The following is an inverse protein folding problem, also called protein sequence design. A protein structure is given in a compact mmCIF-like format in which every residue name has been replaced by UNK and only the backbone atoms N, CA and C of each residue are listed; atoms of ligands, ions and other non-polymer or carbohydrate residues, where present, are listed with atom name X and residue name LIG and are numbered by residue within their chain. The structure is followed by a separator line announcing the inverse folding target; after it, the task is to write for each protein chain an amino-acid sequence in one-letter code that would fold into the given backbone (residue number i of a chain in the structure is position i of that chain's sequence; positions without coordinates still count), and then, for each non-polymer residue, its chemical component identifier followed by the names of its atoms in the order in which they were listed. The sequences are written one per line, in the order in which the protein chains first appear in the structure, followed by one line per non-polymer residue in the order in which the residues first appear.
data_IF_939330380775
#
_entry.id   IF_939330380775
#
_cell.length_a   1.000
_cell.length_b   1.000
_cell.length_c   1.000
_cell.angle_alpha   90.00
_cell.angle_beta   90.00
_cell.angle_gamma   90.00
#
_symmetry.space_group_name_H-M   'P 1'
#
loop_
_entity.id
_entity.type
_entity.pdbx_description
1 polymer ?
#
# COMPACT_ATOMS: atom_id res chain seq x y z
N UNK A 1 -2.50 -19.05 12.94
CA UNK A 1 -1.31 -20.07 13.92
C UNK A 1 0.12 -20.68 12.75
N UNK A 2 1.14 -20.30 12.87
CA UNK A 2 2.02 -20.92 11.85
C UNK A 2 1.79 -22.58 12.31
N UNK A 3 2.58 -23.03 10.59
CA UNK A 3 2.80 -24.61 10.76
C UNK A 3 3.63 -25.02 11.94
N UNK A 4 3.67 -26.51 12.84
CA UNK A 4 4.35 -26.88 14.00
C UNK A 4 4.55 -25.93 15.27
N UNK A 5 3.00 -24.65 15.50
CA UNK A 5 3.42 -24.38 16.53
C UNK A 5 2.68 -24.99 17.97
N UNK A 6 2.31 -26.10 17.34
CA UNK A 6 1.34 -27.28 18.39
C UNK A 6 2.24 -28.15 18.75
N UNK A 7 3.28 -28.62 18.28
CA UNK A 7 5.09 -29.25 18.27
C UNK A 7 5.54 -28.31 19.22
N UNK A 8 5.69 -27.63 19.54
CA UNK A 8 6.50 -26.59 20.04
C UNK A 8 6.51 -26.59 21.43
N UNK A 9 7.80 -26.76 21.81
CA UNK A 9 7.76 -27.10 23.50
C UNK A 9 6.92 -25.73 24.28
N UNK A 10 6.90 -24.25 23.88
CA UNK A 10 6.45 -23.37 24.40
C UNK A 10 4.87 -23.74 24.46
N UNK A 11 4.46 -24.32 23.47
CA UNK A 11 3.19 -24.54 23.61
C UNK A 11 2.56 -25.79 24.81
N UNK A 12 3.51 -26.52 24.26
CA UNK A 12 3.20 -27.76 25.33
C UNK A 12 3.21 -27.51 26.44
N UNK A 13 4.47 -26.21 26.85
CA UNK A 13 3.81 -26.01 28.40
C UNK A 13 2.57 -25.30 28.76
N UNK A 14 2.34 -24.34 27.87
CA UNK A 14 1.20 -23.51 28.15
C UNK A 14 0.25 -24.50 28.31
N UNK A 15 0.11 -25.66 27.44
CA UNK A 15 -1.27 -26.59 27.35
C UNK A 15 -1.32 -27.55 28.70
N UNK A 16 0.03 -28.01 29.49
CA UNK A 16 0.22 -28.45 30.67
C UNK A 16 -0.01 -27.22 31.57
N UNK A 17 -0.17 -25.79 31.73
CA UNK A 17 -0.32 -25.23 32.60
C UNK A 17 -1.96 -24.77 32.83
N UNK A 18 -2.74 -24.84 32.02
CA UNK A 18 -3.90 -24.80 31.39
C UNK A 18 -5.08 -26.11 31.79
N UNK A 19 -3.64 -27.49 32.02
CA UNK A 19 -4.45 -28.45 31.55
C UNK A 19 -5.79 -28.86 30.70
N UNK A 20 -5.81 -27.93 29.87
CA UNK A 20 -6.12 -28.36 28.43
C UNK A 20 -5.97 -29.26 26.88
N UNK A 21 -6.81 -29.67 26.29
CA UNK A 21 -6.92 -30.51 25.33
C UNK A 21 -6.32 -29.35 24.25
N UNK A 22 -5.55 -29.88 23.14
CA UNK A 22 -5.13 -29.27 22.29
C UNK A 22 -5.69 -28.38 21.51
N UNK A 23 -7.07 -28.64 21.11
CA UNK A 23 -7.77 -27.86 20.73
C UNK A 23 -8.30 -26.38 20.60
N UNK A 24 -8.34 -26.79 22.14
CA UNK A 24 -8.65 -25.61 23.12
C UNK A 24 -7.39 -24.49 23.22
N UNK A 25 -6.46 -24.68 23.44
CA UNK A 25 -5.60 -24.28 23.22
C UNK A 25 -5.48 -23.06 22.35
N UNK A 26 -5.61 -23.93 21.15
CA UNK A 26 -5.06 -22.89 19.74
C UNK A 26 -6.21 -22.68 19.61
N UNK A 27 -7.29 -22.91 20.00
CA UNK A 27 -8.95 -21.70 20.07
C UNK A 27 -8.45 -20.34 20.77
N UNK A 28 -7.80 -20.59 21.77
CA UNK A 28 -7.48 -20.08 22.78
C UNK A 28 -6.90 -18.47 22.30
N UNK A 29 -5.88 -18.98 21.39
CA UNK A 29 -4.58 -18.28 20.96
C UNK A 29 -4.86 -17.51 19.95
N UNK A 30 -5.56 -18.70 18.70
CA UNK A 30 -6.30 -17.78 17.67
C UNK A 30 -7.39 -17.21 18.03
N UNK A 31 -8.57 -16.88 18.74
CA UNK A 31 -9.05 -16.07 19.62
C UNK A 31 -8.26 -14.80 20.00
N UNK A 32 -7.31 -14.72 20.85
CA UNK A 32 -6.14 -13.58 20.94
C UNK A 32 -5.70 -12.98 19.89
N UNK A 33 -5.53 -13.45 18.59
CA UNK A 33 -4.65 -13.00 17.55
C UNK A 33 -6.09 -12.56 17.13
N UNK A 34 -7.06 -12.95 16.77
CA UNK A 34 -8.40 -12.26 15.69
C UNK A 34 -8.48 -10.93 16.22
N UNK A 35 -8.89 -11.22 17.97
CA UNK A 35 -9.17 -10.30 18.77
C UNK A 35 -7.82 -8.61 18.40
N UNK A 36 -7.01 -9.19 18.08
CA UNK A 36 -5.81 -8.38 17.96
C UNK A 36 -5.94 -7.60 17.07
N UNK A 37 -5.90 -8.55 15.84
CA UNK A 37 -6.32 -8.08 14.29
C UNK A 37 -7.47 -7.08 14.27
N UNK A 38 -7.95 -7.18 15.06
CA UNK A 38 -9.66 -6.79 14.57
C UNK A 38 -9.53 -5.19 15.63
N UNK A 39 -8.97 -4.95 17.00
CA UNK A 39 -9.07 -3.79 17.31
C UNK A 39 -7.51 -3.43 18.15
N UNK A 40 -6.54 -3.93 17.74
CA UNK A 40 -5.46 -3.67 17.97
C UNK A 40 -4.67 -3.98 16.67
N UNK A 41 -4.07 -3.05 15.56
CA UNK A 41 -3.19 -3.59 14.68
C UNK A 41 -1.63 -4.19 14.97
N UNK A 42 -1.55 -3.25 15.83
CA UNK A 42 -0.29 -2.73 16.66
C UNK A 42 -0.14 -3.89 17.56
N UNK A 43 -0.84 -4.91 17.87
CA UNK A 43 -1.01 -6.37 18.80
C UNK A 43 -0.97 -5.40 20.31
N UNK A 44 -1.03 -4.46 20.46
CA UNK A 44 -1.26 -3.73 21.71
C UNK A 44 -2.42 -4.02 22.52
N UNK A 45 -2.74 -4.93 23.45
CA UNK A 45 -4.20 -5.05 24.13
C UNK A 45 -4.22 -4.29 25.35
N UNK A 46 -3.69 -3.21 25.80
CA UNK A 46 -3.85 -2.60 26.93
C UNK A 46 -4.66 -1.78 26.98
N UNK A 47 -5.85 -1.96 25.62
CA UNK A 47 -7.07 -1.19 25.99
C UNK A 47 -7.62 -2.22 26.46
N UNK A 48 -7.72 -3.21 26.44
CA UNK A 48 -8.77 -4.79 27.13
C UNK A 48 -8.56 -4.97 28.72
N UNK A 49 -9.34 -5.30 29.35
CA UNK A 49 -9.07 -5.74 30.85
C UNK A 49 -9.09 -7.50 30.38
N UNK A 50 -7.92 -7.52 31.54
CA UNK A 50 -7.87 -9.33 31.48
C UNK A 50 -9.17 -10.16 31.54
N UNK A 51 -9.95 -9.64 31.95
CA UNK A 51 -11.86 -10.32 31.68
C UNK A 51 -12.47 -10.25 30.37
N UNK A 52 -12.19 -8.91 29.91
CA UNK A 52 -12.61 -8.77 28.61
C UNK A 52 -11.69 -9.49 27.64
N UNK A 53 -10.70 -9.88 27.79
CA UNK A 53 -10.10 -10.96 26.94
C UNK A 53 -10.32 -12.28 27.41
N UNK A 54 -10.47 -12.62 28.57
CA UNK A 54 -11.08 -13.79 28.91
C UNK A 54 -12.51 -13.99 28.15
N UNK A 55 -13.30 -13.20 28.64
CA UNK A 55 -14.60 -13.30 27.42
C UNK A 55 -14.58 -13.46 26.12
N UNK A 56 -13.60 -12.83 25.60
CA UNK A 56 -13.42 -12.92 24.12
C UNK A 56 -12.97 -14.63 23.69
N UNK A 57 -12.11 -14.90 24.51
CA UNK A 57 -12.09 -17.05 23.93
C UNK A 57 -12.95 -17.53 24.99
N UNK A 58 -14.55 -17.03 25.67
CA UNK A 58 -15.28 -17.85 26.15
C UNK A 58 -14.25 -18.70 27.67
N UNK A 59 -13.54 -17.95 27.91
CA UNK A 59 -12.68 -18.79 29.90
C UNK A 59 -13.54 -18.59 30.32
N UNK A 60 -13.72 -20.03 30.81
CA UNK A 60 -15.32 -20.07 32.21
C UNK A 60 -14.59 -19.56 33.50
N UNK A 61 -13.09 -19.54 33.44
CA UNK A 61 -12.23 -19.14 35.20
C UNK A 61 -11.73 -17.49 35.32
N UNK A 62 -11.23 -17.16 35.99
CA UNK A 62 -10.29 -16.29 36.31
C UNK A 62 -9.66 -15.49 35.03
N UNK A 63 -10.21 -14.13 34.94
CA UNK A 63 -9.23 -13.39 33.51
C UNK A 63 -7.68 -12.97 33.86
N UNK A 64 -7.78 -12.78 35.15
CA UNK A 64 -6.53 -12.78 35.61
C UNK A 64 -5.61 -14.09 35.48
N UNK A 65 -5.78 -15.30 35.71
CA UNK A 65 -4.89 -16.50 35.54
C UNK A 65 -5.31 -16.83 34.36
N UNK A 66 -5.73 -16.80 33.21
CA UNK A 66 -5.42 -16.74 31.66
C UNK A 66 -4.15 -16.19 31.42
N UNK A 67 -5.04 -14.15 31.48
CA UNK A 67 -3.57 -13.73 31.36
C UNK A 67 -1.97 -13.78 31.61
N UNK A 68 -2.27 -14.19 32.89
CA UNK A 68 -0.80 -14.45 33.64
C UNK A 68 -0.44 -15.62 32.86
N UNK A 69 -1.09 -16.95 32.44
CA UNK A 69 -0.75 -17.63 32.01
C UNK A 69 -0.05 -17.54 30.87
N UNK A 70 -0.61 -16.90 29.87
CA UNK A 70 -0.12 -16.42 28.90
C UNK A 70 1.05 -15.58 28.80
N UNK A 71 1.30 -14.98 29.86
CA UNK A 71 2.40 -13.76 29.91
C UNK A 71 3.62 -15.28 30.22
N UNK A 72 3.22 -15.90 31.27
CA UNK A 72 4.27 -16.74 31.50
C UNK A 72 5.08 -17.49 30.51
N UNK A 73 4.07 -17.85 29.75
CA UNK A 73 4.82 -18.61 28.57
C UNK A 73 5.03 -17.88 27.30
N UNK A 74 5.46 -16.51 27.49
CA UNK A 74 5.64 -15.14 26.59
C UNK A 74 4.77 -15.61 25.11
N UNK A 75 3.57 -15.88 25.40
CA UNK A 75 2.34 -15.89 24.42
C UNK A 75 1.94 -13.94 24.26
N UNK A 76 1.87 -13.48 25.28
CA UNK A 76 1.91 -12.19 25.36
C UNK A 76 3.13 -11.40 26.53
N UNK A 77 3.39 -10.13 26.11
CA UNK A 77 4.03 -9.55 26.98
C UNK A 77 3.57 -8.33 27.93
N UNK A 78 3.88 -8.04 29.13
CA UNK A 78 3.38 -7.39 30.12
C UNK A 78 3.91 -6.14 29.52
N UNK A 79 3.76 -4.93 28.89
CA UNK A 79 3.48 -3.59 28.49
C UNK A 79 3.25 -2.86 30.42
N UNK A 80 3.85 -1.81 30.02
CA UNK A 80 3.48 -0.68 30.95
C UNK A 80 1.97 -0.41 32.16
N UNK A 81 1.07 -0.31 30.68
CA UNK A 81 -0.44 -0.15 30.42
C UNK A 81 -0.95 -1.45 30.58
N UNK A 82 -0.86 -2.81 30.39
CA UNK A 82 -1.06 -3.87 30.15
C UNK A 82 -0.48 -4.94 29.26
N UNK A 83 -1.11 -5.06 28.35
CA UNK A 83 -0.65 -6.66 27.76
C UNK A 83 -0.06 -6.53 26.15
N UNK A 84 0.67 -6.70 25.60
CA UNK A 84 0.88 -7.04 24.13
C UNK A 84 1.07 -8.51 23.73
N UNK A 85 0.33 -8.53 22.40
CA UNK A 85 0.80 -9.75 21.70
C UNK A 85 2.27 -9.60 21.75
N UNK A 86 3.04 -11.14 22.36
CA UNK A 86 4.54 -11.30 21.80
C UNK A 86 4.48 -11.93 20.21
N UNK A 87 5.50 -11.14 19.64
CA UNK A 87 5.62 -11.65 18.22
C UNK A 87 5.02 -10.95 17.08
N UNK A 88 4.46 -9.90 17.58
CA UNK A 88 2.35 -10.05 16.63
C UNK A 88 2.92 -9.79 15.38
N UNK A 89 4.40 -8.95 14.63
CA UNK A 89 4.42 -8.85 13.36
C UNK A 89 4.57 -10.35 12.48
N UNK A 90 5.05 -11.54 13.44
CA UNK A 90 5.05 -12.66 12.60
C UNK A 90 3.53 -13.62 12.40
N UNK A 91 2.91 -13.34 13.89
CA UNK A 91 1.13 -13.85 14.01
C UNK A 91 0.43 -13.22 12.88
N UNK A 92 0.55 -11.82 13.04
CA UNK A 92 -0.48 -10.93 12.81
C UNK A 92 -1.16 -11.51 11.01
N UNK A 93 -2.26 -11.26 10.55
CA UNK A 93 -2.71 -11.90 8.86
C UNK A 93 -2.32 -10.60 8.65
N UNK A 94 -1.64 -10.72 7.18
CA UNK A 94 -1.06 -9.94 5.82
C UNK A 94 -2.36 -8.63 5.86
N UNK A 95 -3.36 -9.07 5.94
CA UNK A 95 -3.96 -7.53 5.68
C UNK A 95 -3.65 -6.50 6.71
N UNK A 96 -3.65 -6.62 8.35
CA UNK A 96 -3.06 -5.69 9.27
C UNK A 96 -1.39 -5.48 8.99
N UNK A 97 -0.64 -6.22 8.60
CA UNK A 97 0.78 -6.09 8.16
C UNK A 97 0.75 -4.86 7.17
N UNK A 98 -0.10 -5.32 5.87
CA UNK A 98 -0.63 -3.90 5.10
C UNK A 98 -0.89 -2.97 5.03
N UNK A 99 -1.98 -2.54 6.27
CA UNK A 99 -2.59 -1.50 7.05
C UNK A 99 -1.08 -0.85 7.98
N UNK A 100 -0.63 -1.47 8.74
CA UNK A 100 0.68 -1.00 9.36
C UNK A 100 1.84 -0.58 8.18
N UNK A 101 2.67 -1.65 7.27
CA UNK A 101 2.76 -0.96 6.29
C UNK A 101 2.63 0.54 5.59
N UNK A 102 1.30 0.90 5.25
CA UNK A 102 0.77 1.94 4.73
C UNK A 102 0.60 2.99 5.97
N UNK A 103 0.25 2.93 7.57
CA UNK A 103 0.62 4.15 7.93
C UNK A 103 1.54 4.08 8.37
N UNK A 104 2.61 3.34 8.16
CA UNK A 104 3.77 3.92 8.40
C UNK A 104 4.46 4.53 7.33
N UNK A 105 4.58 4.45 6.38
CA UNK A 105 4.42 4.82 4.77
C UNK A 105 3.76 6.39 4.97
N UNK A 106 2.62 6.62 5.00
CA UNK A 106 2.46 8.22 5.44
C UNK A 106 2.55 8.87 6.27
N UNK A 107 3.14 8.00 7.34
CA UNK A 107 3.75 8.81 8.63
C UNK A 107 5.40 9.20 8.38
N UNK A 108 6.32 8.68 7.23
CA UNK A 108 7.20 8.63 6.76
C UNK A 108 7.10 9.80 6.16
N UNK A 109 5.86 9.92 4.80
CA UNK A 109 5.56 10.84 4.34
C UNK A 109 5.46 12.47 4.66
N UNK A 110 4.82 12.17 6.09
CA UNK A 110 4.00 13.60 6.71
C UNK A 110 5.51 13.83 7.15
N UNK A 111 6.26 13.43 7.99
CA UNK A 111 7.90 13.58 8.46
C UNK A 111 8.87 14.16 7.48
N UNK A 112 9.02 14.36 6.24
CA UNK A 112 9.43 14.38 5.21
C UNK A 112 8.65 15.93 4.29
N UNK A 113 7.99 15.66 4.55
CA UNK A 113 6.90 17.37 4.31
C UNK A 113 7.17 18.15 5.46
N UNK A 114 6.91 17.91 6.54
CA UNK A 114 7.20 18.13 7.77
C UNK A 114 9.02 19.46 8.24
N UNK A 115 9.98 18.37 7.78
CA UNK A 115 11.16 18.57 7.60
C UNK A 115 11.31 19.35 6.30
N UNK A 116 11.06 19.27 5.23
CA UNK A 116 11.24 19.92 4.14
C UNK A 116 10.66 21.83 4.56
N UNK A 117 9.37 21.67 5.02
CA UNK A 117 8.79 22.26 5.42
C UNK A 117 9.32 23.70 6.73
N UNK A 118 10.27 22.51 7.65
CA UNK A 118 11.62 23.72 8.83
C UNK A 118 12.28 24.18 8.06
N UNK A 119 13.43 23.39 7.49
CA UNK A 119 14.50 24.03 6.17
C UNK A 119 13.86 25.05 5.73
N UNK A 120 13.27 25.18 4.94
CA UNK A 120 12.47 26.69 4.13
C UNK A 120 12.33 27.74 4.90
N UNK A 121 11.93 27.26 6.71
CA UNK A 121 11.62 28.39 7.50
C UNK A 121 12.77 28.99 8.14
N UNK A 122 13.93 28.04 8.36
CA UNK A 122 15.08 28.39 8.96
C UNK A 122 15.55 29.79 7.39
N UNK A 123 15.79 29.26 6.18
CA UNK A 123 16.44 29.88 5.03
C UNK A 123 15.43 31.17 4.74
N UNK A 124 14.40 31.66 5.48
CA UNK A 124 13.32 33.13 5.85
C UNK A 124 14.55 33.66 6.41
N UNK A 125 14.76 33.04 7.79
CA UNK A 125 15.15 33.75 9.15
C UNK A 125 16.51 34.53 8.72
N UNK A 126 17.36 33.71 7.86
CA UNK A 126 18.66 34.43 7.01
C UNK A 126 18.73 35.48 6.65
N UNK A 127 17.64 36.04 6.02
CA UNK A 127 17.84 36.80 5.12
C UNK A 127 18.11 38.29 5.24
N UNK A 128 18.07 38.72 6.78
CA UNK A 128 18.78 39.83 7.47
C UNK A 128 20.14 40.19 7.14
N UNK A 129 20.96 39.43 6.99
CA UNK A 129 22.31 40.02 7.17
C UNK A 129 23.02 40.45 6.26
N UNK A 130 23.52 41.72 5.54
CA UNK A 130 24.38 42.27 4.90
C UNK A 130 25.41 41.49 4.72
N UNK A 131 25.60 41.15 3.17
CA UNK A 131 26.57 39.74 2.49
C UNK A 131 27.64 41.01 2.26
N UNK A 132 28.96 40.81 2.85
CA UNK A 132 30.13 42.45 2.34
C UNK A 132 30.63 41.59 1.28
N UNK A 133 30.15 41.72 0.04
CA UNK A 133 31.44 41.35 -1.35
C UNK A 133 30.34 42.46 -2.18
N UNK A 134 31.10 43.47 -2.45
CA UNK A 134 30.90 44.25 -3.89
C UNK A 134 31.66 43.64 -5.27
N UNK A 135 30.70 44.28 -6.12
CA UNK A 135 31.03 43.05 -7.24
C UNK A 135 32.20 44.05 -8.21
N UNK A 136 33.30 42.95 -8.67
CA UNK A 136 34.15 43.71 -9.98
C UNK A 136 33.27 42.96 -11.06
N UNK A 137 33.57 44.37 -11.96
CA UNK A 137 32.94 44.70 -13.16
C UNK A 137 33.36 43.91 -14.19
N UNK A 138 33.00 42.58 -15.28
CA UNK A 138 33.43 42.28 -16.05
C UNK A 138 32.86 42.30 -17.02
N UNK A 139 33.17 43.04 -18.25
CA UNK A 139 32.60 43.11 -19.61
C UNK A 139 31.61 41.61 -19.87
N UNK A 140 30.89 42.21 -20.28
CA UNK A 140 29.75 41.17 -21.13
C UNK A 140 30.11 41.05 -22.61
N UNK A 141 31.05 40.33 -23.31
CA UNK A 141 31.61 40.39 -24.35
C UNK A 141 30.87 39.51 -25.16
N UNK A 142 29.37 39.98 -25.84
CA UNK A 142 28.37 38.66 -26.59
C UNK A 142 29.30 37.24 -27.13
N UNK A 143 29.28 36.09 -26.60
CA UNK A 143 28.86 35.15 -27.49
C UNK A 143 28.04 34.71 -27.58
N UNK A 144 26.76 34.79 -28.63
CA UNK A 144 25.50 34.49 -29.12
C UNK A 144 26.10 32.76 -29.26
N UNK A 145 24.94 32.02 -28.25
CA UNK A 145 24.52 30.70 -28.10
C UNK A 145 23.03 30.61 -27.67
N UNK A 146 22.18 30.76 -28.45
CA UNK A 146 21.23 30.29 -28.44
C UNK A 146 20.66 28.96 -27.69
N UNK A 147 20.43 29.21 -26.83
CA UNK A 147 19.44 28.29 -26.14
C UNK A 147 18.00 28.76 -25.89
N UNK A 148 17.34 28.48 -27.01
CA UNK A 148 15.68 29.01 -27.36
C UNK A 148 15.28 28.36 -26.39
N UNK A 149 14.66 29.34 -24.91
CA UNK A 149 13.68 28.23 -24.35
C UNK A 149 12.22 28.81 -25.00
N UNK A 150 12.25 27.42 -26.14
CA UNK A 150 11.26 27.28 -26.75
C UNK A 150 9.87 26.59 -25.95
N UNK A 151 8.45 28.04 -26.20
CA UNK A 151 7.24 27.86 -26.24
C UNK A 151 7.10 26.58 -26.11
N UNK A 152 6.75 25.37 -24.85
CA UNK A 152 6.31 24.35 -25.15
C UNK A 152 5.08 24.05 -26.34
N UNK A 153 5.47 23.15 -27.06
CA UNK A 153 4.44 23.35 -28.21
C UNK A 153 3.15 22.47 -27.26
N UNK A 154 1.93 23.08 -27.66
CA UNK A 154 0.45 22.44 -27.10
C UNK A 154 0.23 20.80 -28.17
N UNK A 155 -0.01 19.93 -27.22
CA UNK A 155 -0.26 18.57 -28.11
C UNK A 155 -1.57 18.37 -28.61
N UNK A 156 -2.40 19.53 -28.68
CA UNK A 156 -3.57 19.87 -28.44
C UNK A 156 -5.08 19.02 -27.31
N UNK A 157 -3.87 18.28 -26.72
CA UNK A 157 -4.92 18.15 -25.33
C UNK A 157 -5.17 18.81 -24.08
N UNK A 158 -6.20 19.48 -23.74
CA UNK A 158 -6.44 20.24 -22.75
C UNK A 158 -7.35 19.38 -22.00
N UNK A 159 -7.56 19.84 -20.58
CA UNK A 159 -7.84 19.65 -19.56
C UNK A 159 -8.39 20.04 -18.24
N UNK A 160 -9.89 19.96 -17.89
CA UNK A 160 -10.53 21.01 -17.18
C UNK A 160 -9.79 21.16 -15.90
N UNK A 161 -9.42 21.59 -15.11
CA UNK A 161 -8.96 22.06 -13.47
C UNK A 161 -9.29 22.52 -13.00
N UNK A 162 -9.56 22.62 -11.50
CA UNK A 162 -9.73 22.99 -10.67
C UNK A 162 -8.50 24.04 -9.95
N UNK A 163 -8.88 25.81 -10.72
CA UNK A 163 -7.90 26.92 -10.65
C UNK A 163 -8.31 28.03 -10.84
N UNK A 164 -8.16 28.71 -10.02
CA UNK A 164 -9.44 30.55 -9.85
C UNK A 164 -8.29 31.15 -10.81
N UNK A 165 -8.56 31.20 -12.54
CA UNK A 165 -8.33 31.68 -13.14
C UNK A 165 -7.48 30.59 -14.57
N UNK A 166 -7.72 29.30 -13.98
CA UNK A 166 -7.00 28.69 -15.52
C UNK A 166 -8.20 27.44 -15.32
N UNK A 167 -9.07 27.64 -16.60
CA UNK A 167 -10.28 26.48 -16.78
C UNK A 167 -9.55 25.42 -17.11
N UNK A 168 -8.43 25.86 -18.20
CA UNK A 168 -8.11 24.68 -19.10
C UNK A 168 -6.29 24.31 -18.83
N UNK A 169 -5.95 23.28 -18.84
CA UNK A 169 -4.69 22.96 -18.50
C UNK A 169 -4.07 22.15 -19.77
N UNK A 170 -3.18 22.65 -20.44
CA UNK A 170 -2.75 22.16 -21.72
C UNK A 170 -1.93 21.31 -21.31
N UNK A 171 -1.82 20.29 -22.09
CA UNK A 171 -0.58 18.86 -21.80
C UNK A 171 0.48 19.38 -23.11
N UNK A 172 1.94 19.41 -22.53
CA UNK A 172 2.82 19.23 -23.77
C UNK A 172 3.14 18.70 -24.44
N UNK A 173 3.35 18.75 -26.07
CA UNK A 173 3.61 17.91 -26.53
C UNK A 173 5.02 16.51 -25.95
N UNK A 174 5.87 17.33 -25.09
CA UNK A 174 7.01 16.42 -24.88
C UNK A 174 6.45 15.67 -24.13
N UNK A 175 5.94 15.72 -23.18
CA UNK A 175 4.96 14.37 -22.06
C UNK A 175 4.12 14.19 -22.85
N UNK A 176 3.34 14.20 -24.02
CA UNK A 176 2.61 13.40 -24.56
C UNK A 176 3.52 12.43 -25.77
N UNK A 177 4.88 12.61 -25.56
CA UNK A 177 6.21 11.93 -26.44
C UNK A 177 6.67 10.69 -25.39
N UNK A 178 6.51 11.66 -24.53
CA UNK A 178 7.25 10.14 -23.20
C UNK A 178 6.07 9.46 -22.99
N UNK A 179 4.87 9.56 -23.11
CA UNK A 179 3.74 8.61 -22.63
C UNK A 179 3.58 8.14 -24.02
N UNK A 180 3.43 7.73 -25.18
CA UNK A 180 3.94 7.56 -26.39
C UNK A 180 5.13 5.96 -26.54
N UNK A 181 6.20 6.50 -25.82
CA UNK A 181 7.39 5.75 -25.43
C UNK A 181 7.51 4.73 -24.69
N UNK A 182 6.45 5.37 -23.79
CA UNK A 182 6.37 4.35 -22.39
C UNK A 182 5.42 3.28 -22.64
N UNK A 183 4.05 3.74 -23.62
CA UNK A 183 3.39 2.37 -23.43
C UNK A 183 3.03 1.92 -24.67
N UNK A 184 3.99 2.72 -25.95
CA UNK A 184 4.32 1.89 -27.12
C UNK A 184 2.88 2.12 -28.11
N UNK A 185 2.19 2.58 -27.98
CA UNK A 185 0.78 2.36 -28.79
C UNK A 185 0.18 3.95 -28.61
N UNK A 186 0.53 4.66 -29.45
CA UNK A 186 0.11 6.29 -29.79
C UNK A 186 -1.03 6.50 -29.71
N UNK A 187 -2.35 5.40 -30.40
CA UNK A 187 -3.55 5.33 -30.84
C UNK A 187 -4.52 4.71 -29.16
N UNK A 188 -3.45 4.62 -28.45
CA UNK A 188 -3.91 3.67 -27.23
C UNK A 188 -4.05 4.93 -26.25
N UNK A 189 -2.96 4.93 -26.40
CA UNK A 189 -2.79 6.60 -25.12
C UNK A 189 -3.30 7.52 -25.65
N UNK A 190 -3.75 8.08 -26.81
CA UNK A 190 -4.48 9.52 -27.25
C UNK A 190 -6.13 8.93 -26.78
N UNK A 191 -6.37 7.72 -27.04
CA UNK A 191 -7.89 7.44 -26.85
C UNK A 191 -8.17 7.29 -24.83
N UNK A 192 -6.98 6.47 -24.33
CA UNK A 192 -6.69 7.08 -22.61
C UNK A 192 -7.29 8.38 -22.37
N UNK A 193 -6.27 8.99 -23.12
CA UNK A 193 -6.15 10.43 -22.54
C UNK A 193 -7.47 11.04 -23.00
N UNK A 194 -8.23 11.11 -23.77
CA UNK A 194 -9.69 11.57 -24.07
C UNK A 194 -10.63 10.96 -23.10
N UNK A 195 -10.35 9.66 -22.63
CA UNK A 195 -11.39 9.15 -21.39
C UNK A 195 -11.07 10.00 -19.99
N UNK A 196 -9.76 10.27 -19.78
CA UNK A 196 -9.18 10.94 -18.70
C UNK A 196 -9.47 12.33 -18.64
N UNK A 197 -9.74 12.26 -20.01
CA UNK A 197 -10.78 14.14 -20.10
C UNK A 197 -12.05 14.27 -19.72
N UNK A 198 -12.85 13.26 -20.47
CA UNK A 198 -14.73 13.36 -19.97
C UNK A 198 -14.47 12.86 -18.50
N UNK A 199 -13.62 12.07 -17.58
CA UNK A 199 -13.74 12.31 -16.56
C UNK A 199 -13.61 13.08 -15.78
N UNK A 200 -12.66 14.17 -16.47
CA UNK A 200 -12.73 15.53 -15.71
C UNK A 200 -13.84 16.32 -15.41
N UNK A 201 -14.14 15.98 -17.01
CA UNK A 201 -15.48 16.63 -17.49
C UNK A 201 -16.61 16.43 -16.46
N UNK A 202 -16.83 15.24 -16.28
CA UNK A 202 -18.08 14.50 -15.49
C UNK A 202 -18.15 14.84 -13.84
N UNK A 203 -16.64 14.70 -13.32
CA UNK A 203 -16.56 14.71 -11.86
C UNK A 203 -15.49 15.92 -11.41
N UNK A 204 -16.61 16.97 -11.72
CA UNK A 204 -16.65 18.75 -11.65
C UNK A 204 -15.62 18.88 -10.20
N UNK A 205 -16.64 18.40 -9.37
CA UNK A 205 -15.72 18.53 -7.54
C UNK A 205 -14.40 17.83 -7.66
N UNK A 206 -14.32 16.95 -8.04
CA UNK A 206 -13.06 16.37 -7.82
C UNK A 206 -11.74 16.65 -9.24
N UNK A 207 -12.23 17.63 -10.00
CA UNK A 207 -11.14 18.32 -10.48
C UNK A 207 -9.58 18.57 -10.13
N UNK A 208 -8.73 18.10 -11.12
CA UNK A 208 -7.15 18.33 -10.54
C UNK A 208 -6.88 19.99 -10.76
N UNK A 209 -5.56 20.26 -9.43
CA UNK A 209 -4.89 21.35 -9.91
C UNK A 209 -4.35 21.17 -10.91
N UNK A 210 -4.20 22.06 -11.15
CA UNK A 210 -2.60 22.27 -12.54
C UNK A 210 -1.32 21.26 -12.05
N UNK A 211 -0.86 21.26 -10.99
CA UNK A 211 0.04 20.96 -10.59
C UNK A 211 -0.11 19.30 -10.07
N UNK A 212 -1.35 18.97 -9.93
CA UNK A 212 -1.44 17.62 -9.76
C UNK A 212 -2.28 16.81 -11.02
N UNK A 213 -2.25 17.39 -12.22
CA UNK A 213 -2.49 17.22 -13.53
C UNK A 213 -2.15 15.75 -13.81
N UNK A 214 -0.72 16.01 -14.07
CA UNK A 214 0.16 15.20 -14.41
C UNK A 214 0.41 13.67 -13.77
N UNK A 215 0.80 14.05 -12.44
CA UNK A 215 0.65 12.69 -11.60
C UNK A 215 -0.79 11.84 -12.06
N UNK A 216 -1.77 12.61 -11.92
CA UNK A 216 -3.40 11.88 -12.42
C UNK A 216 -3.23 10.99 -13.59
N UNK A 217 -2.63 12.09 -14.50
CA UNK A 217 -2.36 10.93 -15.86
C UNK A 217 -1.80 9.83 -15.61
N UNK A 218 -0.42 10.09 -15.87
CA UNK A 218 0.31 9.13 -14.96
C UNK A 218 -0.21 8.35 -14.49
N UNK A 219 -1.02 7.56 -13.53
CA UNK A 219 -1.68 6.71 -12.71
C UNK A 219 -2.80 6.19 -13.16
N UNK A 220 -3.68 7.41 -14.05
CA UNK A 220 -4.61 6.68 -15.02
C UNK A 220 -4.15 5.95 -16.51
N UNK A 221 -3.32 6.05 -17.02
CA UNK A 221 -2.52 5.05 -17.89
C UNK A 221 -1.81 4.33 -17.38
N UNK A 222 -1.17 4.08 -16.55
CA UNK A 222 -0.72 2.91 -15.22
C UNK A 222 -1.69 2.14 -15.15
N UNK A 223 -3.19 2.55 -14.77
CA UNK A 223 -4.30 1.27 -14.19
C UNK A 223 -5.23 1.24 -15.44
N UNK A 224 -5.23 1.89 -16.70
CA UNK A 224 -5.56 1.51 -18.02
C UNK A 224 -4.39 -0.02 -18.82
N UNK A 225 -3.68 0.51 -18.50
CA UNK A 225 -2.75 -0.39 -19.11
C UNK A 225 -2.54 -1.88 -18.25
N UNK A 226 -2.73 -1.51 -16.64
CA UNK A 226 -2.71 -2.94 -16.13
C UNK A 226 -3.91 -3.66 -16.37
N UNK A 227 -5.27 -3.09 -16.90
CA UNK A 227 -6.33 -3.71 -16.74
C UNK A 227 -6.63 -4.04 -18.11
N UNK A 228 -5.38 -3.56 -19.61
CA UNK A 228 -5.91 -4.04 -20.77
C UNK A 228 -4.88 -5.21 -20.55
N UNK A 229 -3.82 -5.55 -20.36
CA UNK A 229 -2.94 -6.63 -20.23
C UNK A 229 -3.71 -7.83 -19.16
N UNK A 230 -4.41 -7.72 -18.21
CA UNK A 230 -5.14 -8.65 -17.47
C UNK A 230 -6.20 -9.14 -18.89
N UNK A 231 -7.17 -8.32 -18.92
CA UNK A 231 -8.02 -8.62 -20.76
C UNK A 231 -7.62 -9.10 -21.33
N UNK A 232 -6.01 -9.24 -21.84
CA UNK A 232 -5.50 -9.88 -23.24
C UNK A 232 -5.01 -11.38 -22.75
N UNK A 233 -4.58 -11.41 -21.42
CA UNK A 233 -4.29 -12.75 -21.08
C UNK A 233 -5.24 -13.40 -20.68
N UNK A 234 -6.47 -12.77 -20.37
CA UNK A 234 -8.14 -13.52 -20.38
C UNK A 234 -8.40 -13.88 -21.84
N UNK A 235 -8.38 -13.32 -22.71
CA UNK A 235 -8.63 -13.50 -23.97
C UNK A 235 -7.52 -14.75 -24.60
N UNK A 236 -6.58 -15.28 -24.15
CA UNK A 236 -5.30 -15.76 -25.16
C UNK A 236 -5.54 -17.44 -24.24
N UNK A 237 -6.06 -16.78 -22.82
CA UNK A 237 -6.39 -18.40 -22.11
C UNK A 237 -7.55 -18.91 -22.32
N UNK A 238 -8.73 -18.27 -23.09
CA UNK A 238 -9.89 -18.55 -23.47
C UNK A 238 -9.75 -19.27 -24.90
N UNK A 239 -8.64 -18.85 -25.72
CA UNK A 239 -8.42 -19.06 -27.20
C UNK A 239 -7.28 -20.51 -27.20
N UNK A 240 -6.87 -21.16 -26.49
CA UNK A 240 -6.22 -22.55 -25.76
C UNK A 240 -7.41 -23.59 -26.56
N UNK A 241 -7.13 -24.40 -27.77
CA UNK A 241 -8.01 -25.26 -27.95
C UNK A 241 -7.92 -26.45 -27.06
N UNK A 242 -8.69 -26.94 -26.22
CA UNK A 242 -8.71 -28.13 -25.16
C UNK A 242 -8.40 -29.24 -25.76
N UNK A 243 -7.08 -29.49 -25.55
CA UNK A 243 -6.14 -30.77 -26.08
C UNK A 243 -6.80 -31.97 -24.55
N UNK A 244 -8.28 -32.39 -24.82
CA UNK A 244 -8.28 -33.37 -24.14
C UNK A 244 -7.58 -34.69 -24.32
N UNK A 245 -7.29 -35.03 -22.73
CA UNK A 245 -6.19 -36.53 -22.60
C UNK A 245 -6.86 -37.31 -22.60
N UNK A 246 -6.45 -38.45 -24.22
CA UNK A 246 -6.69 -39.55 -24.51
C UNK A 246 -5.85 -40.44 -23.55
N UNK A 247 -6.92 -40.79 -22.06
CA UNK A 247 -6.66 -41.62 -21.26
C UNK A 247 -7.46 -42.84 -22.03
N UNK A 248 -7.05 -43.70 -22.20
CA UNK A 248 -7.15 -45.09 -23.04
C UNK A 248 -7.43 -46.23 -21.82
N UNK A 249 -7.92 -46.08 -21.26
CA UNK A 249 -8.40 -47.73 -20.51
C UNK A 249 -8.36 -48.78 -21.44
N UNK A 250 -7.19 -49.44 -21.64
CA UNK A 250 -7.71 -50.81 -22.12
C UNK A 250 -7.67 -51.67 -21.06
N UNK A 251 -9.17 -52.50 -21.66
CA UNK A 251 -9.15 -53.86 -20.97
C UNK A 251 -8.98 -54.63 -20.15
N UNK A 252 -9.42 -55.01 -19.42
CA UNK A 252 -9.40 -56.45 -18.65
C UNK A 252 -11.29 -56.99 -18.21
N UNK A 253 -11.46 -58.11 -18.98
CA UNK A 253 -12.38 -59.20 -18.92
C UNK A 253 -12.10 -60.18 -18.39
N UNK A 254 -13.24 -60.11 -17.56
CA UNK A 254 -14.13 -61.47 -17.22
C UNK A 254 -13.19 -62.31 -16.42
N UNK A 255 -13.63 -62.55 -14.98
CA UNK A 255 -14.18 -63.59 -14.61
C UNK A 255 -14.57 -64.71 -14.89
N UNK A 256 -14.43 -65.83 -15.25
CA UNK A 256 -15.42 -66.72 -15.01
C UNK A 256 -14.39 -68.29 -14.41
N UNK A 257 -15.79 -68.62 -13.72
CA UNK A 257 -15.70 -70.14 -12.90
C UNK A 257 -15.03 -70.18 -11.41
#
# INVERSE_FOLDING_TARGET
MKTGTTSHPKFRSLQKRLELPVYAVVGILETVWMMAGQFADDGDLSRFTDDQIADAVDWPGDGSDLVEALVEHRWLDRTKNGVSVHDWLEHCPKYVQDRLSKRQKRADQKQVVETCRRKSATVAENRGLPNPTQPDPIELKNIALSVSRSEPAFSGFRFPVKAKGAENWPLPVDKLNEYVETYGDRIWVEAELRKARQWCNDNIAKRKTPGGMLPFLGRWLASANDKGRSRTAQLAADELPEMKPKFTRSGHPEVSR
#
